data_IF_464267371963
#
_entry.id   IF_464267371963
#
_cell.length_a   1.000
_cell.length_b   1.000
_cell.length_c   1.000
_cell.angle_alpha   90.00
_cell.angle_beta   90.00
_cell.angle_gamma   90.00
#
_symmetry.space_group_name_H-M   'P 1'
#
loop_
_entity.id
_entity.type
_entity.pdbx_description
1 polymer ?
#
# COMPACT_ATOMS: atom_id res chain seq x y z
N UNK A 1 1.53 0.78 -25.15
CA UNK A 1 1.31 -0.71 -24.80
C UNK A 1 0.68 -0.44 -23.07
N UNK A 2 -0.64 0.23 -22.96
CA UNK A 2 -0.96 0.21 -21.62
C UNK A 2 -1.48 -1.48 -21.32
N UNK A 3 -0.70 -2.40 -20.70
CA UNK A 3 -1.79 -3.52 -20.37
C UNK A 3 -1.35 -3.29 -18.84
N UNK A 4 -2.63 -4.10 -18.24
CA UNK A 4 -2.97 -3.99 -16.94
C UNK A 4 -1.48 -4.37 -15.78
N UNK A 5 -1.10 -5.23 -16.10
CA UNK A 5 0.09 -5.73 -15.73
C UNK A 5 1.17 -4.50 -15.61
N UNK A 6 1.56 -3.44 -16.78
CA UNK A 6 2.00 -2.40 -16.26
C UNK A 6 2.01 -1.04 -15.32
N UNK A 7 0.18 -1.04 -15.45
CA UNK A 7 -0.24 -0.73 -13.96
C UNK A 7 0.43 -1.07 -12.70
N UNK A 8 0.07 -2.44 -12.59
CA UNK A 8 0.32 -3.13 -11.05
C UNK A 8 1.54 -2.76 -11.02
N UNK A 9 2.93 -2.55 -11.99
CA UNK A 9 3.92 -2.37 -12.04
C UNK A 9 4.57 -1.27 -11.74
N UNK A 10 3.81 0.29 -11.95
CA UNK A 10 3.85 1.11 -11.99
C UNK A 10 3.59 1.27 -10.34
N UNK A 11 2.18 0.78 -9.92
CA UNK A 11 1.86 1.13 -8.42
C UNK A 11 2.80 0.83 -7.49
N UNK A 12 3.36 -0.74 -7.38
CA UNK A 12 4.30 -1.62 -6.88
C UNK A 12 5.47 -0.71 -6.55
N UNK A 13 6.29 -0.35 -8.14
CA UNK A 13 7.18 0.59 -7.71
C UNK A 13 7.45 1.84 -7.17
N UNK A 14 6.42 2.67 -7.64
CA UNK A 14 5.86 3.88 -7.06
C UNK A 14 5.65 3.83 -5.46
N UNK A 15 4.88 2.72 -5.20
CA UNK A 15 4.99 2.74 -3.38
C UNK A 15 6.37 2.33 -2.73
N UNK A 16 7.09 1.24 -3.85
CA UNK A 16 8.42 1.25 -3.11
C UNK A 16 9.55 2.73 -3.20
N UNK A 17 9.10 3.44 -3.89
CA UNK A 17 10.12 4.88 -3.98
C UNK A 17 9.13 5.52 -2.34
N UNK A 18 8.22 5.57 -2.34
CA UNK A 18 7.19 6.22 -0.84
C UNK A 18 7.99 5.96 -0.07
N UNK A 19 7.72 4.38 0.12
CA UNK A 19 8.20 3.58 1.71
C UNK A 19 9.90 3.75 1.93
N UNK A 20 10.98 4.41 0.51
CA UNK A 20 11.94 4.55 0.88
C UNK A 20 12.54 6.25 1.56
N UNK A 21 11.09 7.08 1.23
CA UNK A 21 11.18 8.63 1.05
C UNK A 21 10.74 8.62 3.07
N UNK A 22 9.96 7.56 3.30
CA UNK A 22 8.98 7.52 4.67
C UNK A 22 9.88 7.10 5.42
N UNK A 23 11.18 5.83 5.17
CA UNK A 23 12.16 5.59 5.94
C UNK A 23 13.27 6.40 5.93
N UNK A 24 13.98 7.26 5.49
CA UNK A 24 14.41 8.40 5.35
C UNK A 24 13.89 9.48 6.01
N UNK A 25 12.64 9.48 6.45
CA UNK A 25 12.35 10.74 7.24
C UNK A 25 11.36 10.28 8.49
N UNK A 26 12.47 10.28 9.89
CA UNK A 26 12.32 10.29 11.31
C UNK A 26 10.39 10.73 11.76
N UNK A 27 10.52 12.05 11.49
CA UNK A 27 9.50 12.50 11.62
C UNK A 27 8.37 12.03 11.01
N UNK A 28 8.19 11.62 9.92
CA UNK A 28 6.99 11.29 9.25
C UNK A 28 6.47 9.57 9.77
N UNK A 29 7.62 8.97 9.53
CA UNK A 29 7.75 7.48 10.66
C UNK A 29 6.66 7.99 12.10
N UNK A 30 7.69 8.83 12.64
CA UNK A 30 6.94 8.91 14.22
C UNK A 30 5.38 9.56 14.28
N UNK A 31 5.19 10.32 13.37
CA UNK A 31 3.39 10.92 12.95
C UNK A 31 2.49 9.23 12.17
N UNK A 32 3.07 8.54 11.21
CA UNK A 32 2.21 7.57 10.80
C UNK A 32 2.12 6.42 12.02
N UNK A 33 3.40 5.97 13.10
CA UNK A 33 3.23 5.42 14.43
C UNK A 33 2.06 5.72 14.99
N UNK A 34 2.10 7.16 15.25
CA UNK A 34 1.20 8.32 16.22
C UNK A 34 -0.22 7.83 15.84
N UNK A 35 -0.12 7.75 14.13
CA UNK A 35 -2.01 7.74 13.71
C UNK A 35 -2.80 6.60 13.44
N UNK A 36 -1.44 5.75 13.21
CA UNK A 36 -2.26 3.82 13.52
C UNK A 36 -2.56 3.29 14.60
N UNK A 37 -1.60 3.96 15.85
CA UNK A 37 -1.97 3.45 16.84
C UNK A 37 -2.89 4.22 17.35
N UNK A 38 -3.84 5.27 16.84
CA UNK A 38 -5.64 5.99 17.07
C UNK A 38 -6.08 5.25 16.44
N UNK A 39 -5.98 4.79 15.26
CA UNK A 39 -6.88 3.70 14.62
C UNK A 39 -7.55 2.34 15.32
N UNK A 40 -6.56 1.90 16.75
CA UNK A 40 -7.19 0.78 17.58
C UNK A 40 -8.12 1.59 18.07
N UNK A 41 -8.21 2.62 18.39
CA UNK A 41 -9.15 3.20 19.51
C UNK A 41 -10.58 3.18 18.88
N UNK A 42 -10.82 3.46 17.00
CA UNK A 42 -11.99 3.27 16.19
C UNK A 42 -12.25 2.22 15.86
N UNK A 43 -11.19 1.29 15.96
CA UNK A 43 -11.96 -0.35 15.83
C UNK A 43 -12.71 -0.87 16.96
N UNK A 44 -12.31 -0.25 18.11
CA UNK A 44 -13.31 -0.58 19.51
C UNK A 44 -14.69 -0.02 19.11
N UNK A 45 -15.00 0.76 17.75
CA UNK A 45 -16.76 1.39 17.75
C UNK A 45 -17.02 0.82 15.80
N UNK A 46 -16.02 0.62 15.63
CA UNK A 46 -16.26 0.75 13.81
C UNK A 46 -15.53 -0.91 13.89
N UNK A 47 -16.25 -1.36 12.14
CA UNK A 47 -15.66 -2.24 11.75
C UNK A 47 -14.60 -1.92 10.55
N UNK A 48 -13.37 -2.97 10.86
CA UNK A 48 -12.15 -2.69 9.13
C UNK A 48 -12.21 -1.76 8.20
N UNK A 49 -13.81 -2.36 7.91
CA UNK A 49 -14.18 -1.92 6.47
C UNK A 49 -15.02 -0.58 6.48
N UNK A 50 -15.50 -0.45 8.05
CA UNK A 50 -16.24 0.71 7.73
C UNK A 50 -16.24 2.05 7.14
N UNK A 51 -16.56 3.27 6.82
CA UNK A 51 -16.27 4.27 5.84
C UNK A 51 -15.90 5.05 6.91
N UNK A 52 -15.76 4.95 8.26
CA UNK A 52 -15.22 5.66 9.21
C UNK A 52 -13.58 5.56 9.13
N UNK A 53 -13.47 4.30 9.27
CA UNK A 53 -12.20 3.72 9.44
C UNK A 53 -11.50 3.61 8.12
N UNK A 54 -12.11 3.49 7.21
CA UNK A 54 -11.44 4.02 5.42
C UNK A 54 -10.65 5.28 5.46
N UNK A 55 -12.43 6.28 5.56
CA UNK A 55 -11.30 7.70 5.47
C UNK A 55 -10.42 8.00 6.61
N UNK A 56 -10.69 7.21 7.75
CA UNK A 56 -9.49 7.51 8.57
C UNK A 56 -8.44 7.38 8.13
N UNK A 57 -7.95 6.19 7.69
CA UNK A 57 -6.60 5.32 7.03
C UNK A 57 -6.47 6.08 5.86
N UNK A 58 -7.25 6.70 5.07
CA UNK A 58 -7.00 7.53 3.43
C UNK A 58 -6.30 8.61 3.88
N UNK A 59 -6.64 9.25 5.57
CA UNK A 59 -6.39 11.16 5.41
C UNK A 59 -5.00 10.45 5.84
N UNK A 60 -4.39 9.12 6.81
CA UNK A 60 -3.16 9.10 7.27
C UNK A 60 -2.10 9.31 6.15
N UNK A 61 -2.73 8.37 5.20
CA UNK A 61 -2.25 8.10 3.63
C UNK A 61 -1.54 9.77 2.75
N UNK A 62 -2.79 10.69 2.63
CA UNK A 62 -2.84 12.07 2.37
C UNK A 62 -2.00 12.51 3.30
N UNK A 63 -2.07 12.86 4.80
CA UNK A 63 -1.25 13.80 5.19
C UNK A 63 -0.04 13.24 5.37
N UNK A 64 0.41 12.03 5.43
CA UNK A 64 1.91 11.18 5.89
C UNK A 64 2.67 10.88 4.90
N UNK A 65 1.81 10.36 3.68
CA UNK A 65 2.52 9.34 2.70
C UNK A 65 2.69 10.15 1.60
N UNK A 66 1.62 10.81 0.90
CA UNK A 66 1.46 11.64 0.00
C UNK A 66 2.65 12.29 -0.39
N UNK A 67 2.51 13.69 0.92
CA UNK A 67 3.06 14.38 0.41
C UNK A 67 4.95 14.37 0.30
N UNK A 68 5.61 13.20 0.76
CA UNK A 68 6.48 12.53 0.38
C UNK A 68 7.32 12.72 -1.04
N UNK A 69 6.38 12.44 -1.87
CA UNK A 69 7.02 12.78 -3.04
C UNK A 69 6.22 12.51 -4.39
N UNK A 70 6.15 12.70 -5.39
CA UNK A 70 5.48 12.31 -6.33
C UNK A 70 4.33 11.33 -6.05
N UNK A 71 3.06 12.18 -6.59
CA UNK A 71 1.63 11.33 -5.96
C UNK A 71 1.37 9.50 -6.99
N UNK A 72 1.12 9.09 -6.51
CA UNK A 72 0.57 7.50 -7.02
C UNK A 72 -0.39 8.24 -8.31
N UNK A 73 0.05 7.92 -9.60
CA UNK A 73 -1.60 8.79 -10.44
C UNK A 73 -2.13 7.54 -10.78
N UNK A 74 -3.33 7.03 -9.88
CA UNK A 74 -4.80 6.10 -10.27
C UNK A 74 -5.58 6.43 -11.08
N UNK A 75 -5.53 5.33 -12.42
CA UNK A 75 -5.89 5.67 -13.85
C UNK A 75 -7.43 4.65 -13.52
N UNK A 76 -7.96 4.58 -14.22
CA UNK A 76 -9.52 4.08 -14.24
C UNK A 76 -10.98 4.84 -14.96
N UNK A 77 -12.08 4.45 -14.35
CA UNK A 77 -13.30 5.25 -14.98
C UNK A 77 -13.05 6.32 -13.98
N UNK A 78 -13.07 7.47 -14.73
CA UNK A 78 -13.41 8.78 -14.49
C UNK A 78 -14.67 9.06 -12.91
N UNK A 79 -15.86 8.72 -13.64
CA UNK A 79 -16.70 8.64 -12.73
C UNK A 79 -17.01 8.03 -11.71
N UNK A 80 -16.35 6.89 -11.43
CA UNK A 80 -15.89 5.70 -10.52
C UNK A 80 -14.76 6.73 -9.83
N UNK A 81 -13.70 6.99 -10.05
CA UNK A 81 -12.79 7.82 -8.98
C UNK A 81 -13.13 9.30 -8.54
N UNK A 82 -14.20 9.42 -9.05
CA UNK A 82 -15.19 10.70 -7.85
C UNK A 82 -15.93 10.56 -7.53
N UNK A 83 -16.19 9.09 -6.71
CA UNK A 83 -16.77 8.70 -5.60
C UNK A 83 -15.71 8.62 -4.77
N UNK A 84 -16.17 9.59 -3.09
CA UNK A 84 -15.21 9.71 -2.22
C UNK A 84 -14.97 8.54 -1.78
N UNK A 85 -15.88 7.62 -1.04
CA UNK A 85 -16.05 6.41 -0.57
C UNK A 85 -14.65 5.27 -1.47
N UNK A 86 -14.70 5.83 -2.40
CA UNK A 86 -14.07 4.33 -3.19
C UNK A 86 -12.21 5.59 -3.49
N UNK A 87 -12.45 6.22 -3.83
CA UNK A 87 -11.08 7.48 -2.82
C UNK A 87 -10.38 7.12 -1.73
N UNK A 88 -10.97 7.07 -0.81
CA UNK A 88 -10.76 6.50 0.72
C UNK A 88 -10.78 5.16 0.62
N UNK A 89 -10.88 4.40 0.05
CA UNK A 89 -11.04 3.10 -0.28
C UNK A 89 -9.04 2.28 -1.06
N UNK A 90 -9.25 3.57 -2.07
CA UNK A 90 -8.12 3.28 -2.96
C UNK A 90 -6.78 4.02 -1.77
N UNK A 91 -7.16 4.65 -1.02
CA UNK A 91 -5.86 5.53 -0.26
C UNK A 91 -5.73 4.65 0.72
N UNK A 92 -6.31 3.62 1.47
CA UNK A 92 -6.28 2.81 2.50
C UNK A 92 -5.82 2.03 2.21
N UNK A 93 -5.89 1.35 0.51
CA UNK A 93 -4.94 -0.15 0.15
C UNK A 93 -3.70 0.45 -0.41
N UNK A 94 -3.33 1.75 -0.76
CA UNK A 94 -2.08 2.43 -0.79
C UNK A 94 -1.34 2.27 0.41
N UNK A 95 -2.20 2.52 1.73
CA UNK A 95 -1.42 2.89 2.72
C UNK A 95 -1.12 1.21 3.44
N UNK A 96 -1.48 0.48 3.22
CA UNK A 96 -1.70 -0.88 3.42
C UNK A 96 -0.42 -1.62 2.41
N UNK A 97 -0.33 -0.75 1.13
CA UNK A 97 0.61 -1.43 0.39
C UNK A 97 1.93 -0.90 0.56
N UNK A 98 2.11 0.29 1.32
CA UNK A 98 3.31 1.04 1.91
C UNK A 98 3.74 0.28 3.11
N UNK A 99 2.88 -0.11 4.03
CA UNK A 99 2.96 -1.02 4.82
C UNK A 99 4.56 -2.00 4.73
N UNK A 100 3.55 -2.96 3.51
CA UNK A 100 3.79 -4.05 2.72
C UNK A 100 5.28 -3.71 2.47
N UNK A 101 5.47 -2.70 1.38
CA UNK A 101 6.76 -2.28 0.82
C UNK A 101 7.88 -2.59 2.67
N UNK A 102 7.11 -1.25 3.58
CA UNK A 102 8.40 -1.55 4.76
C UNK A 102 8.88 -2.82 4.53
N UNK A 103 7.63 -3.18 5.46
CA UNK A 103 8.16 -4.92 5.84
C UNK A 103 8.53 -5.60 4.72
N UNK A 104 8.67 -5.35 3.54
CA UNK A 104 9.70 -6.36 2.53
C UNK A 104 10.83 -5.62 2.80
N UNK A 105 11.12 -4.17 3.05
CA UNK A 105 12.77 -3.76 3.21
C UNK A 105 12.95 -4.48 4.51
N UNK A 106 12.59 -4.51 5.95
CA UNK A 106 13.05 -5.14 6.92
C UNK A 106 13.30 -6.00 6.70
N UNK A 107 12.51 -7.51 5.67
CA UNK A 107 12.82 -8.71 5.72
C UNK A 107 13.86 -8.59 4.71
N UNK A 108 15.34 -7.79 4.20
CA UNK A 108 15.55 -7.70 3.69
C UNK A 108 15.57 -7.77 1.94
N UNK A 109 14.47 -7.37 1.32
CA UNK A 109 14.05 -6.89 0.43
C UNK A 109 14.52 -5.68 -0.49
N UNK A 110 14.58 -5.49 -1.58
CA UNK A 110 14.93 -4.09 -2.45
C UNK A 110 14.78 -3.94 -3.74
N UNK A 111 14.94 -2.87 -4.60
CA UNK A 111 14.33 -2.79 -5.86
C UNK A 111 15.53 -3.58 -6.63
N UNK A 112 16.84 -3.94 -6.12
CA UNK A 112 17.78 -4.42 -6.63
C UNK A 112 17.76 -5.80 -6.40
N UNK A 113 17.50 -6.37 -4.98
CA UNK A 113 17.09 -8.01 -4.74
C UNK A 113 15.61 -8.58 -5.57
N UNK A 114 14.79 -7.49 -5.92
CA UNK A 114 13.64 -7.72 -6.48
C UNK A 114 14.07 -8.65 -8.20
N UNK A 115 15.15 -7.54 -8.80
CA UNK A 115 15.53 -7.49 -9.95
C UNK A 115 16.17 -8.95 -10.15
N UNK A 116 17.13 -9.02 -9.09
CA UNK A 116 17.77 -10.65 -9.17
C UNK A 116 17.65 -11.35 -9.12
N UNK A 117 16.29 -11.70 -8.08
CA UNK A 117 15.54 -12.89 -7.43
C UNK A 117 14.23 -12.89 -8.25
N UNK A 118 13.89 -12.28 -8.85
CA UNK A 118 12.64 -12.52 -9.50
C UNK A 118 12.42 -14.02 -9.93
N UNK A 119 13.09 -14.91 -10.86
CA UNK A 119 12.84 -15.99 -10.87
C UNK A 119 12.76 -17.43 -9.14
N UNK A 120 13.18 -16.60 -8.31
CA UNK A 120 13.25 -17.39 -7.01
C UNK A 120 11.89 -16.83 -6.69
N UNK A 121 11.50 -15.91 -6.91
CA UNK A 121 10.43 -15.02 -6.02
C UNK A 121 9.16 -15.55 -6.82
N UNK A 122 9.08 -15.82 -7.73
CA UNK A 122 7.99 -15.92 -8.25
C UNK A 122 7.31 -17.32 -8.10
N UNK A 123 8.79 -18.76 -8.37
CA UNK A 123 8.42 -20.08 -8.06
C UNK A 123 8.37 -19.93 -6.71
N UNK A 124 8.47 -19.30 -5.47
CA UNK A 124 8.04 -19.39 -4.12
C UNK A 124 6.38 -19.13 -3.81
N UNK A 125 6.31 -17.88 -4.77
CA UNK A 125 4.87 -17.40 -5.03
C UNK A 125 3.95 -18.39 -5.75
N UNK A 126 4.33 -19.39 -6.65
CA UNK A 126 3.45 -20.34 -7.70
C UNK A 126 3.72 -21.43 -6.19
N UNK A 127 4.35 -21.98 -5.75
CA UNK A 127 4.65 -22.93 -4.66
C UNK A 127 3.30 -22.58 -3.24
N UNK A 128 3.23 -21.22 -3.12
CA UNK A 128 1.80 -20.49 -1.89
C UNK A 128 1.37 -21.21 -2.44
N UNK A 129 0.50 -20.53 -3.53
CA UNK A 129 -0.38 -20.71 -4.58
C UNK A 129 -1.18 -22.23 -4.10
N UNK A 130 -0.11 -23.12 -4.53
CA UNK A 130 -0.61 -24.34 -4.93
C UNK A 130 -1.10 -24.81 -3.24
N UNK A 131 -0.48 -24.25 -2.74
CA UNK A 131 -0.66 -25.00 -0.98
C UNK A 131 -1.88 -24.34 -0.39
N UNK A 132 -2.36 -23.33 -0.96
CA UNK A 132 -3.38 -22.70 -0.84
C UNK A 132 -4.62 -23.39 -0.93
N UNK A 133 -5.84 -23.93 -0.36
CA UNK A 133 -6.98 -24.85 -0.94
C UNK A 133 -7.96 -23.75 -1.46
N UNK A 134 -8.39 -24.14 -2.84
CA UNK A 134 -9.67 -23.51 -3.62
C UNK A 134 -10.47 -22.85 -2.79
N UNK A 135 -10.66 -21.69 -3.19
CA UNK A 135 -11.58 -20.43 -2.59
C UNK A 135 -12.92 -21.24 -2.27
N UNK A 136 -13.30 -21.35 -1.30
CA UNK A 136 -15.08 -21.59 -0.91
C UNK A 136 -15.84 -20.89 -1.73
#
# INVERSE_FOLDING_TARGET
RHGAGAELTRYTLSMMVLERKLSASKTALDDLSKRIAQLDRQLAHYDLESDTLLSAMAAIYVDVISPLGPRIQVTGSPAVLQNSQIQSKVRAALLAGIRSAVLWHQVGGGRLQLMFSRNRLVKEAKQILSRCPPPL
#
